data_IF_368471854481
#
_entry.id   IF_368471854481
#
_cell.length_a   1.000
_cell.length_b   1.000
_cell.length_c   1.000
_cell.angle_alpha   90.00
_cell.angle_beta   90.00
_cell.angle_gamma   90.00
#
_symmetry.space_group_name_H-M   'P 1'
#
loop_
_entity.id
_entity.type
_entity.pdbx_description
1 polymer ?
#
# COMPACT_ATOMS: atom_id res chain seq x y z
N UNK A 1 -35.88 16.01 5.02
CA UNK A 1 -35.72 15.61 2.91
C UNK A 1 -34.40 14.69 3.22
N UNK A 2 -34.46 13.66 3.19
CA UNK A 2 -35.60 12.28 2.97
C UNK A 2 -36.29 11.69 3.61
N UNK A 3 -37.60 11.62 4.44
CA UNK A 3 -38.26 11.19 5.08
C UNK A 3 -39.57 10.64 4.04
N UNK A 4 -39.28 10.53 2.57
CA UNK A 4 -40.59 10.58 1.95
C UNK A 4 -40.41 9.72 0.58
N UNK A 5 -40.24 8.38 1.30
CA UNK A 5 -40.21 7.45 -0.20
C UNK A 5 -41.10 6.31 0.90
N UNK A 6 -41.09 6.28 2.57
CA UNK A 6 -42.12 5.77 3.04
C UNK A 6 -43.89 5.80 3.21
N UNK A 7 -44.52 6.92 2.61
CA UNK A 7 -45.75 7.34 2.13
C UNK A 7 -45.90 7.17 1.02
N UNK A 8 -45.97 7.13 0.18
CA UNK A 8 -45.47 6.93 -1.42
C UNK A 8 -46.26 5.57 -1.82
N UNK A 9 -45.88 4.71 -1.32
CA UNK A 9 -46.78 3.09 -1.77
C UNK A 9 -47.52 2.20 -1.12
N UNK A 10 -47.78 3.54 0.30
CA UNK A 10 -49.16 3.17 1.02
C UNK A 10 -50.24 4.25 0.63
N UNK A 11 -49.77 4.73 -0.60
CA UNK A 11 -51.05 5.88 -1.21
C UNK A 11 -51.58 5.06 -2.88
N UNK A 12 -50.53 4.09 -3.11
CA UNK A 12 -50.83 3.86 -4.80
C UNK A 12 -51.72 2.36 -4.59
N UNK A 13 -52.19 1.48 -3.72
CA UNK A 13 -53.16 0.30 -3.80
C UNK A 13 -54.47 0.37 -3.15
N UNK A 14 -54.81 1.36 -2.02
CA UNK A 14 -55.47 1.51 -1.18
C UNK A 14 -56.72 1.99 -2.40
N UNK A 15 -56.33 2.31 -3.55
CA UNK A 15 -57.41 2.60 -4.57
C UNK A 15 -57.85 1.94 -5.86
N UNK A 16 -57.38 0.37 -5.42
CA UNK A 16 -57.82 -0.19 -6.51
C UNK A 16 -58.62 -1.42 -5.38
N UNK A 17 -59.98 -0.64 -5.02
CA UNK A 17 -61.26 -1.22 -5.01
C UNK A 17 -61.69 -2.44 -4.73
N UNK A 18 -61.81 -3.05 -3.21
CA UNK A 18 -63.02 -3.17 -2.81
C UNK A 18 -64.42 -3.16 -4.06
N UNK A 19 -64.80 -4.72 -4.07
CA UNK A 19 -66.27 -4.98 -4.15
C UNK A 19 -66.75 -6.81 -4.34
N UNK A 20 -67.26 -7.16 -3.41
CA UNK A 20 -67.72 -8.25 -3.44
C UNK A 20 -68.56 -9.42 -4.62
N UNK A 21 -68.98 -10.44 -4.34
CA UNK A 21 -69.10 -11.18 -3.75
C UNK A 21 -69.35 -12.85 -4.23
N UNK A 22 -69.06 -13.79 -3.68
CA UNK A 22 -69.42 -15.28 -3.97
C UNK A 22 -69.46 -16.45 -4.82
N UNK A 23 -68.94 -17.61 -4.68
CA UNK A 23 -69.70 -18.70 -4.83
C UNK A 23 -69.74 -19.42 -5.73
N UNK A 24 -68.48 -20.53 -6.28
CA UNK A 24 -68.78 -22.24 -6.39
C UNK A 24 -67.39 -22.73 -6.72
N UNK A 25 -67.24 -23.48 -6.48
CA UNK A 25 -65.85 -24.39 -6.71
C UNK A 25 -65.46 -25.53 -5.35
N UNK A 26 -65.95 -26.89 -5.60
CA UNK A 26 -64.65 -27.74 -4.55
C UNK A 26 -64.64 -29.35 -5.57
N UNK A 27 -64.07 -29.41 -7.13
CA UNK A 27 -63.97 -30.27 -7.11
C UNK A 27 -62.68 -29.98 -8.35
N UNK A 28 -62.40 -29.31 -9.17
CA UNK A 28 -60.91 -28.69 -9.70
C UNK A 28 -59.96 -28.38 -8.54
N UNK A 29 -60.38 -27.99 -7.83
CA UNK A 29 -59.02 -27.41 -6.84
C UNK A 29 -58.69 -28.68 -6.30
N UNK A 30 -59.17 -29.98 -6.08
CA UNK A 30 -58.60 -30.89 -5.57
C UNK A 30 -57.52 -31.34 -6.68
N UNK A 31 -57.69 -31.56 -7.75
CA UNK A 31 -56.63 -32.17 -8.95
C UNK A 31 -55.78 -31.14 -9.12
N UNK A 32 -55.39 -30.00 -8.86
CA UNK A 32 -54.41 -28.97 -9.29
C UNK A 32 -53.30 -28.75 -7.98
N UNK A 33 -54.39 -29.35 -6.42
CA UNK A 33 -53.54 -29.32 -5.82
C UNK A 33 -52.74 -30.48 -5.52
N UNK A 34 -53.04 -31.62 -5.97
CA UNK A 34 -52.26 -32.74 -6.01
C UNK A 34 -50.98 -32.90 -7.41
N UNK A 35 -51.60 -31.77 -8.36
CA UNK A 35 -50.20 -31.66 -9.41
C UNK A 35 -49.41 -30.46 -8.83
N UNK A 36 -49.81 -29.40 -8.31
CA UNK A 36 -49.12 -28.58 -7.52
C UNK A 36 -47.93 -29.43 -6.50
N UNK A 37 -48.78 -30.16 -5.29
CA UNK A 37 -47.92 -30.95 -4.56
C UNK A 37 -46.78 -31.65 -5.16
N UNK A 38 -47.43 -32.60 -6.28
CA UNK A 38 -46.04 -33.72 -6.44
C UNK A 38 -44.91 -32.57 -7.14
N UNK A 39 -44.87 -31.28 -8.54
CA UNK A 39 -44.09 -30.62 -8.49
C UNK A 39 -43.14 -30.24 -7.88
N UNK A 40 -44.19 -29.36 -6.66
CA UNK A 40 -43.33 -28.97 -5.30
C UNK A 40 -42.58 -29.92 -4.93
N UNK A 41 -43.17 -31.02 -4.74
CA UNK A 41 -42.26 -32.54 -3.97
C UNK A 41 -41.05 -32.76 -5.11
N UNK A 42 -41.20 -32.74 -6.40
CA UNK A 42 -40.17 -32.84 -7.18
C UNK A 42 -39.19 -31.75 -7.36
N UNK A 43 -39.87 -30.42 -7.45
CA UNK A 43 -38.86 -29.57 -7.57
C UNK A 43 -37.70 -29.26 -6.21
N UNK A 44 -38.57 -29.36 -4.93
CA UNK A 44 -37.83 -29.28 -4.03
C UNK A 44 -36.46 -30.66 -3.69
N UNK A 45 -37.09 -31.83 -4.00
CA UNK A 45 -36.09 -32.46 -3.88
C UNK A 45 -35.09 -32.57 -4.87
N UNK A 46 -35.03 -32.16 -6.25
CA UNK A 46 -34.22 -31.32 -7.01
C UNK A 46 -33.19 -30.58 -6.73
N UNK A 47 -33.84 -29.11 -6.11
CA UNK A 47 -33.69 -27.92 -5.60
C UNK A 47 -32.48 -27.77 -4.36
N UNK A 48 -33.51 -28.89 -3.45
CA UNK A 48 -32.76 -28.70 -1.69
C UNK A 48 -31.59 -29.38 -2.33
N UNK A 49 -31.00 -30.38 -2.51
CA UNK A 49 -29.80 -31.09 -3.06
C UNK A 49 -29.08 -29.90 -3.96
N UNK A 50 -29.52 -29.40 -4.79
CA UNK A 50 -28.39 -28.75 -5.62
C UNK A 50 -28.09 -27.59 -5.18
N UNK A 51 -28.80 -26.81 -4.62
CA UNK A 51 -28.58 -25.65 -3.83
C UNK A 51 -27.68 -25.91 -2.18
N UNK A 52 -27.55 -27.40 -1.68
CA UNK A 52 -26.82 -27.65 -0.69
C UNK A 52 -25.25 -27.76 -1.31
N UNK A 53 -25.38 -28.56 -2.62
CA UNK A 53 -23.89 -28.81 -3.49
C UNK A 53 -23.27 -27.33 -3.76
N UNK A 54 -24.72 -26.73 -4.40
CA UNK A 54 -23.56 -25.44 -4.83
C UNK A 54 -23.15 -24.43 -4.09
N UNK A 55 -24.09 -24.72 -2.20
CA UNK A 55 -23.57 -23.75 -1.18
C UNK A 55 -22.30 -23.99 -0.54
N UNK A 56 -22.20 -25.43 -0.61
CA UNK A 56 -21.07 -26.12 -0.07
C UNK A 56 -20.04 -26.24 -1.21
N UNK A 57 -19.94 -25.72 -2.38
CA UNK A 57 -19.16 -25.77 -3.35
C UNK A 57 -18.56 -24.72 -2.79
N UNK A 58 -19.19 -23.05 -2.51
CA UNK A 58 -19.01 -21.78 -3.09
C UNK A 58 -18.64 -21.61 -1.34
N UNK A 59 -18.36 -22.30 -0.18
CA UNK A 59 -18.06 -22.23 0.84
C UNK A 59 -16.78 -23.09 1.01
N UNK A 60 -16.80 -24.25 0.11
CA UNK A 60 -15.29 -24.59 0.06
C UNK A 60 -14.43 -23.74 -0.80
N UNK A 61 -15.32 -23.18 -1.59
CA UNK A 61 -13.95 -21.96 -2.81
C UNK A 61 -13.54 -21.10 -1.72
N UNK A 62 -14.52 -20.63 -1.20
CA UNK A 62 -14.21 -18.98 -0.20
C UNK A 62 -13.29 -19.67 1.25
N UNK A 63 -13.47 -20.60 1.22
CA UNK A 63 -12.37 -21.27 2.23
C UNK A 63 -10.85 -21.49 2.00
N UNK A 64 -10.87 -22.38 0.37
CA UNK A 64 -9.79 -22.49 -0.18
C UNK A 64 -9.19 -21.46 -0.49
N UNK A 65 -9.93 -20.63 -0.98
CA UNK A 65 -9.30 -19.15 -1.23
C UNK A 65 -8.82 -18.43 -0.34
N UNK A 66 -9.71 -17.96 0.99
CA UNK A 66 -9.62 -17.79 2.29
C UNK A 66 -7.72 -18.31 3.04
N UNK A 67 -7.75 -19.61 2.82
CA UNK A 67 -6.53 -20.45 3.36
C UNK A 67 -5.40 -20.39 2.54
N UNK A 68 -6.04 -19.93 1.33
CA UNK A 68 -4.54 -19.57 0.06
C UNK A 68 -4.24 -18.36 -0.04
N UNK A 69 -5.28 -17.24 0.19
CA UNK A 69 -4.93 -15.81 0.64
C UNK A 69 -3.90 -15.64 1.75
N UNK A 70 -4.10 -16.27 2.94
CA UNK A 70 -3.48 -16.59 4.46
C UNK A 70 -1.90 -17.20 4.06
N UNK A 71 -1.87 -18.28 3.07
CA UNK A 71 -0.50 -18.70 2.71
C UNK A 71 0.26 -17.67 1.74
N UNK A 72 -0.76 -16.98 0.93
CA UNK A 72 0.66 -16.17 -0.08
C UNK A 72 1.01 -14.95 1.19
N UNK A 73 0.46 -14.40 1.92
CA UNK A 73 0.37 -13.58 2.66
C UNK A 73 1.41 -13.57 3.30
N UNK A 74 1.27 -14.67 4.31
CA UNK A 74 2.48 -15.08 5.10
C UNK A 74 3.84 -15.47 4.34
N UNK A 75 3.58 -15.66 3.24
CA UNK A 75 4.73 -15.96 2.32
C UNK A 75 5.56 -14.22 2.21
N UNK A 76 4.50 -13.54 1.41
CA UNK A 76 5.36 -11.99 1.27
C UNK A 76 5.61 -11.78 2.76
N UNK A 77 5.49 -12.12 3.95
CA UNK A 77 5.61 -11.37 5.09
C UNK A 77 6.90 -12.06 5.04
N UNK A 78 7.26 -13.13 5.30
CA UNK A 78 8.39 -13.72 5.12
C UNK A 78 9.69 -13.22 4.14
N UNK A 79 9.15 -12.96 3.00
CA UNK A 79 9.83 -12.12 2.02
C UNK A 79 10.49 -11.11 2.58
N UNK A 80 9.22 -10.07 3.01
CA UNK A 80 9.95 -8.55 3.79
C UNK A 80 10.96 -8.96 4.79
N UNK A 81 10.87 -9.75 5.97
CA UNK A 81 11.59 -10.32 7.02
C UNK A 81 13.37 -10.11 6.07
N UNK A 82 13.28 -11.08 5.13
CA UNK A 82 14.82 -11.06 4.36
C UNK A 82 14.97 -9.77 3.83
N UNK A 83 14.01 -9.08 3.26
CA UNK A 83 14.45 -8.04 2.85
C UNK A 83 14.95 -6.84 3.95
N UNK A 84 14.32 -7.27 5.46
CA UNK A 84 15.02 -6.77 6.26
C UNK A 84 16.16 -6.52 6.28
N UNK A 85 16.74 -7.68 6.39
CA UNK A 85 18.02 -8.21 6.52
C UNK A 85 18.97 -8.14 5.63
N UNK A 86 18.33 -7.88 4.01
CA UNK A 86 19.66 -6.97 2.75
C UNK A 86 19.24 -5.57 2.98
N UNK A 87 18.06 -4.98 4.24
CA UNK A 87 18.44 -3.31 3.76
C UNK A 87 19.59 -2.71 4.57
N UNK A 88 20.16 -4.45 5.29
CA UNK A 88 21.05 -3.61 6.47
C UNK A 88 22.50 -3.92 5.63
N UNK A 89 22.76 -5.64 5.08
CA UNK A 89 23.70 -6.19 4.47
C UNK A 89 23.84 -5.81 3.42
N UNK A 90 22.94 -5.09 2.62
CA UNK A 90 23.40 -5.02 0.85
C UNK A 90 22.97 -6.47 0.30
N UNK A 91 22.81 -6.58 -0.91
CA UNK A 91 23.55 -7.59 -1.69
C UNK A 91 24.35 -7.29 -3.31
N UNK A 92 25.76 -6.51 -2.89
CA UNK A 92 26.49 -6.21 -4.33
C UNK A 92 26.07 -7.34 -5.03
N UNK A 93 26.50 -8.76 -4.84
CA UNK A 93 26.18 -9.40 -6.13
C UNK A 93 25.15 -9.51 -7.00
N UNK A 94 24.11 -8.58 -6.52
CA UNK A 94 22.80 -8.69 -7.32
C UNK A 94 22.86 -6.79 -7.80
N UNK A 95 23.24 -6.42 -7.46
CA UNK A 95 23.69 -4.40 -7.12
C UNK A 95 22.91 -3.44 -5.85
N UNK A 96 22.04 -4.27 -4.79
CA UNK A 96 21.17 -3.86 -4.03
C UNK A 96 22.34 -3.15 -3.27
N UNK A 97 22.33 -1.77 -2.97
CA UNK A 97 23.49 -1.27 -1.89
C UNK A 97 22.54 -1.80 -0.68
N UNK A 98 23.35 -0.85 0.54
CA UNK A 98 23.02 -1.15 1.72
C UNK A 98 22.02 0.18 1.69
N UNK A 99 20.82 -0.07 2.70
CA UNK A 99 19.61 0.81 2.47
C UNK A 99 19.61 1.50 3.91
N UNK A 100 19.98 0.56 5.18
CA UNK A 100 19.96 0.81 6.16
C UNK A 100 21.15 0.57 7.49
N UNK A 101 22.38 1.54 7.43
CA UNK A 101 21.87 2.74 7.32
C UNK A 101 22.01 3.30 5.13
N UNK A 102 21.09 4.25 4.85
CA UNK A 102 21.13 5.15 3.73
C UNK A 102 22.12 6.00 3.61
N UNK A 103 23.13 6.43 3.12
CA UNK A 103 23.55 7.74 2.99
C UNK A 103 23.23 8.22 1.71
N UNK A 104 22.92 9.74 1.99
CA UNK A 104 22.73 10.60 0.68
C UNK A 104 23.86 11.32 1.25
N UNK A 105 25.03 11.33 -0.38
CA UNK A 105 25.92 12.24 -0.17
C UNK A 105 25.58 13.73 -0.39
N UNK A 106 24.88 14.17 -1.15
CA UNK A 106 24.10 15.53 -1.00
C UNK A 106 22.73 15.23 -1.73
N UNK A 107 22.01 16.69 -1.59
CA UNK A 107 20.77 16.67 -2.33
C UNK A 107 20.17 18.20 -2.23
N UNK A 108 20.47 19.15 -3.16
CA UNK A 108 19.59 20.40 -3.83
C UNK A 108 18.24 20.45 -3.10
N UNK A 109 18.17 21.75 -2.61
CA UNK A 109 16.63 22.37 -2.28
C UNK A 109 16.77 23.54 -2.93
N UNK A 110 15.98 23.34 -3.82
CA UNK A 110 15.26 25.13 -4.40
C UNK A 110 13.89 24.83 -4.22
N UNK A 111 13.08 25.57 -3.47
CA UNK A 111 11.62 26.19 -3.40
C UNK A 111 11.51 27.57 -3.61
N UNK A 112 10.02 27.63 -5.27
CA UNK A 112 9.78 28.78 -4.80
C UNK A 112 8.24 28.19 -5.30
N UNK A 113 7.37 28.40 -3.80
CA UNK A 113 6.17 28.66 -3.69
C UNK A 113 5.57 29.60 -2.60
N UNK A 114 4.39 29.90 -3.07
CA UNK A 114 3.29 30.65 -2.28
C UNK A 114 3.10 30.64 -1.34
N UNK A 115 3.10 29.37 -0.74
CA UNK A 115 2.94 28.68 1.06
C UNK A 115 4.48 28.21 1.55
N UNK A 116 5.39 28.41 1.15
CA UNK A 116 7.02 28.33 1.52
C UNK A 116 7.90 29.36 1.77
N UNK A 117 7.47 30.12 0.20
CA UNK A 117 8.53 31.36 -0.32
C UNK A 117 9.91 30.41 -0.83
N UNK A 118 10.42 31.78 -0.99
CA UNK A 118 11.96 31.42 -1.92
C UNK A 118 12.96 31.03 -0.91
N UNK A 119 13.29 29.45 -1.07
CA UNK A 119 14.26 29.29 -0.19
C UNK A 119 15.04 28.23 -0.95
N UNK A 120 16.64 28.54 -0.88
CA UNK A 120 17.20 27.80 -1.90
C UNK A 120 18.65 27.04 -1.10
N UNK A 121 18.99 26.07 -0.69
CA UNK A 121 19.95 25.46 -0.05
C UNK A 121 20.34 24.21 -1.25
N UNK A 122 21.09 22.94 0.10
CA UNK A 122 21.21 22.08 0.02
C UNK A 122 21.44 21.15 1.69
N UNK A 123 21.39 19.53 1.60
CA UNK A 123 21.64 19.17 2.70
C UNK A 123 22.89 18.13 2.07
N UNK A 124 24.01 17.54 3.01
CA UNK A 124 25.08 16.79 2.91
C UNK A 124 25.31 15.88 3.59
N UNK A 125 25.85 14.69 3.40
CA UNK A 125 26.19 13.60 4.26
C UNK A 125 25.13 13.05 5.45
N UNK A 126 23.96 13.04 4.79
CA UNK A 126 22.92 12.54 5.14
C UNK A 126 22.68 11.35 5.40
N UNK A 127 22.78 10.57 6.71
CA UNK A 127 22.66 9.16 6.90
C UNK A 127 21.40 9.09 7.79
N UNK A 128 20.11 8.54 7.06
CA UNK A 128 18.90 7.92 7.42
C UNK A 128 19.18 6.23 8.24
N UNK A 129 18.81 5.86 9.15
CA UNK A 129 18.55 4.83 9.94
C UNK A 129 17.29 4.81 10.38
N UNK A 130 17.12 3.22 10.44
CA UNK A 130 15.80 2.20 11.04
C UNK A 130 14.72 2.11 9.98
N UNK A 131 15.02 2.54 8.62
CA UNK A 131 14.30 1.89 7.39
C UNK A 131 14.03 0.37 7.64
N UNK A 132 14.89 -0.45 7.90
CA UNK A 132 14.42 -2.10 8.33
C UNK A 132 13.73 -2.12 9.01
N UNK A 133 13.40 -1.31 10.37
CA UNK A 133 12.63 -1.76 11.39
C UNK A 133 11.08 -1.73 11.09
N UNK A 134 10.75 -1.36 9.72
CA UNK A 134 9.39 -1.19 9.48
C UNK A 134 8.59 -2.66 9.85
N UNK A 135 7.15 -2.70 10.34
CA UNK A 135 6.07 -2.74 10.32
C UNK A 135 5.63 -3.38 9.29
N UNK A 136 4.61 -4.64 9.02
CA UNK A 136 4.01 -4.67 8.02
C UNK A 136 2.56 -4.73 8.31
N UNK A 137 1.81 -3.51 8.20
CA UNK A 137 0.27 -3.50 8.93
C UNK A 137 -0.97 -4.15 8.14
N UNK A 138 -0.21 -4.66 6.58
CA UNK A 138 -0.88 -5.13 5.39
C UNK A 138 -0.38 -5.58 4.53
N UNK A 139 -0.37 -6.87 4.09
CA UNK A 139 0.60 -7.86 2.95
C UNK A 139 -0.64 -8.41 2.14
N UNK A 140 -0.74 -7.73 1.01
CA UNK A 140 -1.44 -8.88 -0.37
C UNK A 140 -1.07 -8.93 -1.63
N UNK A 141 -1.29 -10.34 -1.49
CA UNK A 141 -0.40 -11.13 -2.91
C UNK A 141 -1.94 -11.82 -3.59
N UNK A 142 -1.98 -11.01 -4.45
CA UNK A 142 -2.85 -11.92 -6.08
C UNK A 142 -2.36 -12.41 -6.64
N UNK A 143 -2.27 -13.92 -7.72
CA UNK A 143 -2.13 -14.72 -8.15
C UNK A 143 -2.83 -14.50 -9.96
N UNK A 144 -4.03 -14.06 -9.83
CA UNK A 144 -5.16 -13.98 -10.67
C UNK A 144 -4.90 -12.29 -10.92
N UNK A 145 -3.83 -12.03 -12.32
CA UNK A 145 -4.07 -10.45 -12.15
C UNK A 145 -2.61 -9.86 -11.87
N UNK A 146 -1.05 -10.44 -11.31
CA UNK A 146 -0.56 -10.64 -10.24
C UNK A 146 -0.11 -9.04 -10.31
N UNK A 147 -0.63 -8.87 -8.95
CA UNK A 147 -0.73 -7.82 -8.02
C UNK A 147 -0.31 -8.03 -6.56
N UNK A 148 0.55 -6.70 -6.05
CA UNK A 148 1.15 -6.35 -4.31
C UNK A 148 0.55 -5.32 -4.13
N UNK A 149 0.06 -5.26 -2.97
CA UNK A 149 -0.27 -4.46 -1.88
C UNK A 149 0.41 -4.18 -0.39
N UNK A 150 1.29 -3.47 -0.49
CA UNK A 150 1.51 -3.37 1.34
C UNK A 150 1.66 -1.85 1.98
N UNK A 151 1.22 -2.29 2.93
CA UNK A 151 1.22 -0.93 4.02
C UNK A 151 2.45 -1.08 5.13
N UNK A 152 3.30 -0.79 4.79
CA UNK A 152 4.09 -0.77 6.24
C UNK A 152 3.83 0.86 7.17
N UNK A 153 4.38 0.35 8.08
CA UNK A 153 4.60 1.36 9.09
C UNK A 153 6.06 1.22 9.70
N UNK A 154 6.84 2.64 9.25
CA UNK A 154 8.25 2.50 10.06
C UNK A 154 8.48 3.44 11.38
N UNK A 155 8.42 2.93 12.80
CA UNK A 155 7.71 3.26 14.15
C UNK A 155 8.67 4.75 13.95
N UNK A 156 10.20 4.62 13.71
CA UNK A 156 11.15 5.59 13.71
C UNK A 156 11.97 6.00 12.68
N UNK A 157 12.81 6.89 11.93
CA UNK A 157 14.01 6.72 11.13
C UNK A 157 14.37 7.88 12.20
N UNK A 158 15.81 7.75 12.14
CA UNK A 158 16.58 8.52 12.42
C UNK A 158 17.74 9.13 11.49
N UNK A 159 17.86 10.54 11.23
CA UNK A 159 18.50 11.40 10.49
C UNK A 159 19.31 12.13 11.16
N UNK A 160 20.74 11.89 10.76
CA UNK A 160 21.59 12.80 10.45
C UNK A 160 22.37 13.51 9.70
N UNK A 161 22.77 14.63 9.44
CA UNK A 161 23.89 15.38 8.20
C UNK A 161 24.08 16.86 8.71
N UNK A 162 24.19 17.23 7.40
CA UNK A 162 24.70 18.88 7.61
C UNK A 162 23.52 19.65 6.75
N UNK A 163 23.16 20.77 7.24
CA UNK A 163 22.21 21.21 6.00
C UNK A 163 23.06 22.74 5.45
N UNK A 164 22.64 24.01 4.29
CA UNK A 164 22.96 24.79 4.13
C UNK A 164 21.91 25.76 3.55
N UNK A 165 21.01 26.64 4.20
CA UNK A 165 19.99 26.95 3.44
C UNK A 165 20.32 28.61 3.30
N UNK A 166 19.04 29.77 2.49
CA UNK A 166 19.10 30.86 2.52
C UNK A 166 18.24 31.08 2.09
N UNK A 167 17.39 32.07 2.22
CA UNK A 167 15.98 32.24 1.42
C UNK A 167 15.15 33.17 2.24
N UNK A 168 13.68 33.43 1.97
CA UNK A 168 13.16 33.87 2.33
C UNK A 168 11.34 33.63 2.77
N UNK A 169 11.19 32.98 4.03
CA UNK A 169 10.11 32.09 4.21
C UNK A 169 8.61 33.60 3.73
N UNK A 170 8.11 33.40 3.32
CA UNK A 170 6.77 33.90 2.51
C UNK A 170 7.66 35.28 1.74
N UNK A 171 6.90 36.32 2.16
CA UNK A 171 7.36 37.65 1.52
C UNK A 171 8.27 38.73 2.30
N UNK A 172 8.46 37.91 3.68
CA UNK A 172 8.28 38.99 4.49
C UNK A 172 9.67 38.29 5.67
N UNK A 173 10.33 37.52 5.82
CA UNK A 173 11.05 37.05 6.70
C UNK A 173 12.10 36.11 5.82
N UNK A 174 13.86 37.08 5.87
CA UNK A 174 14.98 35.93 5.70
C UNK A 174 15.77 34.97 6.53
N UNK A 175 15.42 34.13 5.92
CA UNK A 175 16.22 32.91 6.75
C UNK A 175 17.57 32.82 6.06
N UNK A 176 18.48 32.31 6.92
CA UNK A 176 19.39 31.24 6.66
C UNK A 176 20.56 30.74 8.08
N UNK A 177 20.69 29.36 7.55
CA UNK A 177 21.52 28.50 8.65
C UNK A 177 22.60 27.27 8.04
N UNK A 178 23.82 27.27 8.64
CA UNK A 178 24.41 26.40 8.12
C UNK A 178 25.11 25.87 9.33
N UNK A 179 25.06 24.36 9.38
CA UNK A 179 25.11 23.30 10.62
C UNK A 179 24.38 22.13 10.31
N UNK A 180 25.58 21.36 11.76
CA UNK A 180 24.43 19.77 11.68
C UNK A 180 23.69 19.76 12.21
N UNK A 181 22.15 19.10 11.14
CA UNK A 181 21.42 18.76 11.93
C UNK A 181 20.86 17.78 12.41
N UNK A 182 19.65 16.84 13.27
CA UNK A 182 19.38 15.96 13.04
C UNK A 182 18.17 16.01 13.20
N UNK A 183 16.98 14.62 12.98
CA UNK A 183 15.78 14.27 12.73
C UNK A 183 15.62 13.06 13.18
N UNK A 184 14.30 12.64 13.68
CA UNK A 184 13.66 11.89 14.32
C UNK A 184 12.47 11.89 13.69
N UNK A 185 11.96 11.12 12.64
CA UNK A 185 10.52 10.93 12.17
C UNK A 185 9.83 9.74 12.69
N UNK A 186 8.50 10.20 12.92
CA UNK A 186 7.92 9.28 13.90
C UNK A 186 6.58 8.96 13.01
N UNK A 187 6.47 7.33 12.68
CA UNK A 187 5.33 6.27 12.44
C UNK A 187 4.96 7.17 10.87
N UNK A 188 6.26 6.83 10.18
CA UNK A 188 6.07 6.64 8.44
C UNK A 188 5.34 5.82 8.08
N UNK A 189 4.20 6.11 7.32
CA UNK A 189 3.01 4.92 6.39
C UNK A 189 3.85 4.95 4.98
N UNK A 190 3.80 3.99 4.64
CA UNK A 190 4.11 3.64 3.25
C UNK A 190 2.87 2.67 2.72
N UNK A 191 2.54 3.30 1.42
CA UNK A 191 1.63 2.45 0.65
C UNK A 191 2.42 2.11 -0.49
N UNK A 192 2.64 1.34 -1.07
CA UNK A 192 3.09 0.31 -2.35
C UNK A 192 1.61 -0.60 -2.88
N UNK A 193 1.64 -0.35 -4.18
CA UNK A 193 0.63 -0.98 -4.66
C UNK A 193 1.62 -1.71 -6.08
N UNK A 194 1.73 -2.72 -6.47
CA UNK A 194 2.34 -2.70 -8.42
C UNK A 194 1.51 -4.00 -8.73
N UNK A 195 1.50 -3.95 -10.39
CA UNK A 195 0.80 -4.76 -10.90
C UNK A 195 2.03 -5.33 -11.61
N UNK A 196 2.14 -6.31 -11.71
CA UNK A 196 3.24 -7.56 -12.23
C UNK A 196 2.81 -7.95 -13.76
N UNK A 197 3.94 -7.53 -14.55
CA UNK A 197 3.45 -8.25 -16.25
C UNK A 197 4.27 -9.47 -16.54
N UNK A 198 4.26 -9.94 -17.53
CA UNK A 198 4.55 -11.48 -18.06
C UNK A 198 5.05 -11.54 -19.62
N UNK A 199 6.25 -10.89 -20.06
CA UNK A 199 6.15 -10.95 -21.21
C UNK A 199 7.56 -12.39 -21.76
N UNK A 200 9.00 -11.54 -21.66
CA UNK A 200 9.97 -12.55 -21.84
C UNK A 200 10.67 -13.12 -20.54
N UNK A 201 10.40 -12.26 -18.99
CA UNK A 201 10.57 -12.58 -17.90
C UNK A 201 9.46 -11.52 -16.99
N UNK A 202 9.29 -11.53 -15.73
CA UNK A 202 8.28 -10.64 -15.42
C UNK A 202 9.01 -9.56 -15.21
N UNK A 203 8.30 -8.44 -14.72
CA UNK A 203 8.57 -6.91 -14.88
C UNK A 203 7.35 -6.40 -14.14
N UNK A 204 7.81 -4.89 -13.41
CA UNK A 204 6.66 -4.16 -12.92
C UNK A 204 5.30 -3.54 -13.83
N UNK A 205 4.51 -3.50 -14.22
CA UNK A 205 3.89 -3.37 -15.38
C UNK A 205 3.52 -1.91 -14.53
N UNK A 206 3.18 -1.42 -13.57
CA UNK A 206 2.37 -0.09 -12.62
C UNK A 206 3.36 -0.66 -11.33
N UNK A 207 4.09 0.68 -10.80
CA UNK A 207 4.27 0.67 -9.46
C UNK A 207 3.58 2.30 -8.81
N UNK A 208 2.86 1.65 -7.74
CA UNK A 208 2.46 2.99 -6.98
C UNK A 208 3.05 3.24 -5.44
N UNK A 209 3.48 4.41 -5.05
CA UNK A 209 4.12 4.47 -4.01
C UNK A 209 3.61 5.63 -3.57
N UNK A 210 3.21 5.03 -2.09
CA UNK A 210 2.84 6.75 -1.31
C UNK A 210 3.56 6.24 0.10
N UNK A 211 3.59 7.85 0.85
CA UNK A 211 4.36 7.37 2.07
C UNK A 211 3.91 8.57 2.60
N UNK A 212 3.62 8.70 4.05
CA UNK A 212 3.19 10.18 5.08
C UNK A 212 4.03 9.88 6.52
N UNK A 213 4.07 10.87 6.94
CA UNK A 213 4.87 10.81 8.47
C UNK A 213 3.83 11.66 9.32
N UNK A 214 3.96 11.35 10.26
CA UNK A 214 2.74 11.55 11.56
C UNK A 214 3.62 12.62 12.13
N UNK A 215 4.92 12.55 12.72
CA UNK A 215 5.58 13.82 13.36
C UNK A 215 6.63 13.66 12.50
N UNK A 216 7.51 14.84 13.14
CA UNK A 216 9.12 14.95 13.36
C UNK A 216 9.65 15.81 14.63
N UNK A 217 10.78 15.31 14.76
CA UNK A 217 11.34 16.43 15.92
C UNK A 217 12.57 16.60 15.07
N UNK A 218 12.83 17.60 15.32
CA UNK A 218 14.55 18.58 14.36
C UNK A 218 14.87 19.34 15.18
N UNK A 219 16.34 19.23 14.45
CA UNK A 219 17.29 20.15 15.59
C UNK A 219 18.09 20.50 14.49
N UNK A 220 17.64 21.96 14.04
CA UNK A 220 18.71 22.48 13.31
C UNK A 220 20.02 23.60 14.04
N UNK A 221 21.21 23.01 14.43
CA UNK A 221 22.45 24.00 14.64
C UNK A 221 22.36 25.38 13.80
N UNK A 222 22.95 26.27 14.30
CA UNK A 222 23.42 27.69 13.75
C UNK A 222 22.37 28.11 13.00
N UNK A 223 20.97 28.47 12.88
CA UNK A 223 19.76 28.81 12.32
C UNK A 223 19.87 29.93 12.96
N UNK A 224 20.10 30.74 11.81
CA UNK A 224 19.85 32.67 11.98
C UNK A 224 21.18 33.37 13.37
N UNK A 225 22.31 32.09 13.33
CA UNK A 225 22.83 32.53 14.66
C UNK A 225 22.96 32.80 16.15
N UNK A 226 21.55 32.06 16.03
CA UNK A 226 20.75 32.35 17.33
C UNK A 226 20.19 31.41 17.84
N UNK A 227 20.67 30.94 19.06
CA UNK A 227 20.28 29.74 19.60
C UNK A 227 17.98 29.93 19.93
N UNK A 228 17.88 31.20 20.15
CA UNK A 228 16.40 31.44 20.36
C UNK A 228 15.55 31.29 19.01
N UNK A 229 16.42 31.77 18.15
CA UNK A 229 15.77 31.75 16.57
C UNK A 229 15.97 30.20 16.46
N UNK A 230 16.82 29.94 16.29
CA UNK A 230 16.98 28.23 16.25
C UNK A 230 16.18 27.24 16.84
N UNK A 231 15.70 27.67 18.64
CA UNK A 231 14.64 26.82 18.72
C UNK A 231 13.09 27.14 17.83
N UNK A 232 12.54 28.56 17.90
CA UNK A 232 11.66 28.52 17.35
C UNK A 232 11.88 28.26 15.93
N UNK A 233 12.46 27.93 15.37
CA UNK A 233 12.55 27.53 13.66
C UNK A 233 12.62 25.42 14.21
N UNK A 234 13.18 25.20 14.80
CA UNK A 234 12.79 23.61 15.47
C UNK A 234 11.54 23.99 15.53
N UNK A 235 11.09 24.06 16.39
CA UNK A 235 8.94 23.84 16.55
C UNK A 235 8.55 24.65 14.98
N UNK A 236 8.17 25.44 14.55
CA UNK A 236 8.06 25.36 13.32
C UNK A 236 8.09 24.21 12.53
N UNK A 237 9.70 23.84 11.89
CA UNK A 237 9.59 23.07 11.23
C UNK A 237 8.58 21.66 11.59
N UNK A 238 8.86 21.43 12.79
CA UNK A 238 8.26 20.04 13.87
C UNK A 238 6.77 20.46 13.05
N UNK A 239 5.86 21.46 13.04
CA UNK A 239 4.77 21.60 12.83
C UNK A 239 4.49 21.23 11.47
N UNK A 240 5.08 21.94 10.64
CA UNK A 240 4.84 22.49 9.67
C UNK A 240 5.83 20.83 8.53
N UNK A 241 6.45 20.43 8.86
CA UNK A 241 7.51 19.77 8.12
C UNK A 241 6.12 18.37 7.43
N UNK A 242 5.15 17.73 8.33
CA UNK A 242 4.09 16.76 7.46
C UNK A 242 3.58 17.28 6.44
N UNK A 243 3.44 18.84 6.61
CA UNK A 243 2.32 19.60 5.64
C UNK A 243 3.48 19.95 4.46
N UNK A 244 4.73 20.76 4.73
CA UNK A 244 5.63 20.67 3.75
C UNK A 244 5.84 19.48 2.92
N UNK A 245 6.08 18.14 3.79
CA UNK A 245 6.09 17.25 2.79
C UNK A 245 5.04 17.03 1.69
N UNK A 246 3.76 16.59 1.97
CA UNK A 246 3.16 16.23 0.99
C UNK A 246 3.15 17.91 -0.08
N UNK A 247 3.67 19.00 0.04
CA UNK A 247 3.77 20.03 -0.96
C UNK A 247 5.28 19.45 -1.81
N UNK A 248 5.71 18.90 -0.94
CA UNK A 248 7.58 18.52 -2.30
C UNK A 248 7.16 17.29 -2.72
N UNK A 249 6.55 16.48 -2.14
CA UNK A 249 6.24 14.59 -2.88
C UNK A 249 6.02 14.49 -4.21
N UNK A 250 5.15 15.56 -5.10
CA UNK A 250 4.64 15.44 -6.32
C UNK A 250 6.04 15.47 -7.28
N UNK A 251 7.14 16.19 -6.93
CA UNK A 251 8.18 16.35 -7.16
C UNK A 251 9.52 15.35 -7.18
N UNK A 252 9.67 14.83 -5.49
CA UNK A 252 10.20 13.67 -5.42
C UNK A 252 9.68 12.43 -5.44
N UNK A 253 8.51 12.10 -5.22
CA UNK A 253 8.16 10.91 -5.25
C UNK A 253 8.41 10.07 -6.75
N UNK A 254 7.61 10.74 -7.92
CA UNK A 254 8.44 10.21 -8.91
C UNK A 254 9.61 9.92 -9.81
N UNK A 255 10.72 10.26 -8.59
CA UNK A 255 11.94 10.19 -8.89
C UNK A 255 12.35 8.88 -8.04
N UNK A 256 11.84 8.77 -7.08
CA UNK A 256 12.10 7.02 -6.48
C UNK A 256 11.03 6.36 -6.69
N UNK A 257 10.14 6.63 -7.14
CA UNK A 257 9.29 5.30 -8.18
C UNK A 257 9.92 5.05 -9.14
N UNK A 258 10.33 6.20 -10.17
CA UNK A 258 11.12 5.59 -10.84
C UNK A 258 12.45 4.79 -10.50
N UNK A 259 13.15 4.80 -10.05
CA UNK A 259 14.97 4.45 -9.09
C UNK A 259 14.05 3.33 -8.93
N UNK A 260 13.15 3.17 -7.82
CA UNK A 260 12.81 1.70 -7.56
C UNK A 260 12.52 0.73 -8.77
N UNK A 261 11.52 1.25 -9.25
CA UNK A 261 10.99 0.66 -10.95
C UNK A 261 12.29 -0.10 -11.58
N UNK A 262 13.15 0.95 -12.03
CA UNK A 262 14.15 0.77 -12.83
C UNK A 262 15.19 -0.86 -12.25
N UNK A 263 15.28 -0.17 -11.23
CA UNK A 263 16.38 -1.20 -10.09
C UNK A 263 15.54 -2.60 -9.78
N UNK A 264 14.29 -2.82 -9.58
CA UNK A 264 13.40 -3.78 -9.24
C UNK A 264 13.07 -4.65 -10.82
N UNK A 265 12.80 -4.10 -11.87
CA UNK A 265 12.90 -4.71 -12.70
C UNK A 265 14.34 -5.38 -13.66
N UNK A 266 15.23 -4.59 -13.46
CA UNK A 266 16.52 -4.88 -13.76
C UNK A 266 16.68 -6.63 -12.89
N UNK A 267 16.00 -6.82 -11.61
CA UNK A 267 15.93 -8.21 -11.08
C UNK A 267 14.85 -8.96 -11.42
N UNK A 268 14.04 -8.22 -11.68
CA UNK A 268 12.37 -9.05 -12.13
C UNK A 268 12.36 -9.92 -13.40
N UNK A 269 13.40 -8.67 -14.50
CA UNK A 269 13.54 -9.09 -15.51
C UNK A 269 14.14 -10.94 -15.99
N UNK A 270 15.12 -11.48 -14.93
CA UNK A 270 15.74 -12.54 -14.84
C UNK A 270 14.84 -13.80 -14.03
N UNK A 271 13.49 -13.46 -13.28
CA UNK A 271 12.56 -14.60 -12.69
C UNK A 271 11.59 -14.85 -13.87
N UNK A 272 10.94 -15.76 -13.96
CA UNK A 272 10.20 -16.67 -14.59
C UNK A 272 8.77 -16.65 -13.38
N UNK A 273 7.38 -16.78 -13.70
CA UNK A 273 6.47 -17.08 -13.02
C UNK A 273 6.52 -18.38 -12.36
N UNK A 274 7.31 -19.40 -12.85
CA UNK A 274 7.70 -20.18 -12.22
C UNK A 274 8.61 -20.00 -11.02
N UNK A 275 9.40 -19.58 -10.96
CA UNK A 275 10.61 -18.99 -10.03
C UNK A 275 9.63 -18.22 -8.77
N UNK A 276 8.62 -17.37 -9.21
CA UNK A 276 7.73 -16.84 -8.17
C UNK A 276 6.94 -18.09 -7.69
N UNK A 277 6.34 -18.41 -8.46
CA UNK A 277 5.29 -19.78 -7.82
C UNK A 277 6.26 -20.68 -7.20
N UNK A 278 7.52 -21.05 -7.09
CA UNK A 278 8.38 -21.73 -6.53
C UNK A 278 8.57 -21.29 -5.10
N UNK A 279 9.02 -19.99 -5.17
CA UNK A 279 9.17 -18.94 -4.23
C UNK A 279 8.43 -18.58 -3.49
N UNK A 280 6.81 -18.25 -3.96
CA UNK A 280 5.90 -18.46 -3.16
C UNK A 280 5.41 -20.05 -2.32
N UNK A 281 5.79 -20.76 -3.03
CA UNK A 281 5.29 -22.47 -2.25
C UNK A 281 6.35 -22.98 -1.32
N UNK A 282 8.06 -22.86 -1.72
CA UNK A 282 9.14 -23.45 -1.01
C UNK A 282 9.16 -22.46 0.30
N UNK A 283 9.54 -23.11 1.14
CA UNK A 283 9.99 -21.89 2.16
C UNK A 283 11.67 -22.14 1.82
N UNK A 284 11.70 -20.55 1.53
CA UNK A 284 13.26 -20.08 0.93
C UNK A 284 13.84 -19.23 1.63
N UNK A 285 14.83 -19.83 2.19
CA UNK A 285 15.55 -18.43 3.18
C UNK A 285 16.30 -17.82 2.37
N UNK A 286 17.27 -16.75 2.80
CA UNK A 286 18.16 -15.68 2.56
C UNK A 286 18.63 -16.24 1.48
N UNK A 287 19.35 -17.53 1.67
CA UNK A 287 20.43 -18.50 0.68
C UNK A 287 19.78 -18.53 -0.01
N UNK A 288 18.76 -18.85 -0.03
CA UNK A 288 17.91 -19.74 -1.22
C UNK A 288 17.78 -18.51 -2.00
N UNK A 289 16.84 -17.63 -1.97
CA UNK A 289 16.62 -15.69 -2.73
C UNK A 289 18.09 -15.48 -3.26
N UNK A 290 19.33 -15.82 -2.24
CA UNK A 290 20.65 -15.20 -2.95
C UNK A 290 20.80 -15.89 -3.95
N UNK A 291 20.94 -17.00 -4.11
CA UNK A 291 21.29 -18.24 -5.04
C UNK A 291 20.42 -18.09 -6.57
N UNK A 292 19.12 -18.19 -6.11
CA UNK A 292 18.16 -17.74 -7.05
C UNK A 292 18.30 -16.34 -7.80
N UNK A 293 17.98 -15.73 -7.17
CA UNK A 293 18.60 -14.09 -8.21
C UNK A 293 20.04 -14.00 -8.84
N UNK A 294 21.40 -14.29 -8.05
CA UNK A 294 22.74 -14.56 -8.17
C UNK A 294 23.29 -15.51 -9.56
N UNK A 295 22.32 -16.96 -9.60
CA UNK A 295 22.61 -17.64 -10.40
C UNK A 295 21.90 -17.32 -11.65
N UNK A 296 20.98 -16.07 -11.57
CA UNK A 296 20.15 -15.98 -12.84
C UNK A 296 20.96 -14.83 -13.44
N UNK A 297 21.47 -13.82 -12.45
CA UNK A 297 22.32 -12.98 -13.15
C UNK A 297 23.31 -12.59 -13.53
N UNK A 298 23.97 -13.94 -12.74
CA UNK A 298 25.09 -14.24 -13.60
C UNK A 298 25.65 -15.29 -14.98
N UNK A 299 24.88 -15.55 -15.54
CA UNK A 299 24.07 -16.35 -17.03
C UNK A 299 24.74 -14.88 -17.96
N UNK A 300 24.17 -13.90 -17.60
CA UNK A 300 24.69 -12.43 -18.73
C UNK A 300 25.74 -11.77 -18.38
#
# INVERSE_FOLDING_TARGET
>A
MKLTLGILVICTFIKMHRGQVENSVPFLETINNVADRTTNFFENAVDIPRNIYQNAARRTTDYVHSASSKILESKLISLLDTFRICMREGMPDVGIPIMDPLFISHYDLDTHNEEIGDVSGFIHNVTVRGASTFIVDYASLSLIGPMVTLNLTVPQLYVVGYYNIKGRIGNMFDIYGNGPFTATIYNTKIYLHTVLGYSRGLYMKSFDLDFSIESINMDLRNFMRNKKYGKVMNEVLEEMAPKALEIIKPEILPQIQNYILNRANDTLYHLTVRDVINFLTLKIDIGDFRRIVADKIKIH
#
